data_IF_450276825797
#
_entry.id   IF_450276825797
#
_cell.length_a   1.000
_cell.length_b   1.000
_cell.length_c   1.000
_cell.angle_alpha   90.00
_cell.angle_beta   90.00
_cell.angle_gamma   90.00
#
_symmetry.space_group_name_H-M   'P 1'
#
loop_
_entity.id
_entity.type
_entity.pdbx_description
1 polymer ?
#
# COMPACT_ATOMS: atom_id res chain seq x y z
N UNK A 1 8.71 6.26 4.20
CA UNK A 1 9.47 4.80 3.88
C UNK A 1 8.84 3.90 2.94
N UNK A 2 8.91 4.24 2.05
CA UNK A 2 8.61 3.02 1.02
C UNK A 2 9.29 3.52 -0.29
N UNK A 3 10.42 3.02 -0.87
CA UNK A 3 10.89 3.05 -1.96
C UNK A 3 11.04 1.90 -2.36
N UNK A 4 10.59 0.63 -2.81
CA UNK A 4 10.59 -0.13 -3.79
C UNK A 4 11.00 -0.06 -4.66
N UNK A 5 11.79 1.08 -5.26
CA UNK A 5 13.18 1.26 -6.28
C UNK A 5 14.06 1.22 -5.60
N UNK A 6 15.25 0.01 -5.62
CA UNK A 6 16.71 0.40 -5.19
C UNK A 6 17.66 0.50 -6.43
N UNK A 7 17.55 2.14 -7.14
CA UNK A 7 18.83 2.85 -7.47
C UNK A 7 20.31 2.74 -6.60
N UNK A 8 21.12 1.93 -6.58
CA UNK A 8 22.36 1.73 -6.13
C UNK A 8 22.43 2.06 -4.40
N UNK A 9 23.07 1.07 -4.71
CA UNK A 9 24.00 0.22 -3.13
C UNK A 9 25.38 -0.33 -2.98
N UNK A 10 25.98 0.63 -2.27
CA UNK A 10 27.72 0.06 -2.12
C UNK A 10 27.28 -0.54 -0.52
N UNK A 11 27.84 -1.43 0.46
CA UNK A 11 27.63 -1.77 1.94
C UNK A 11 28.48 -1.92 2.40
N UNK A 12 28.52 -1.73 3.77
CA UNK A 12 29.23 -2.53 5.24
C UNK A 12 28.91 -2.96 6.26
N UNK A 13 29.01 -3.94 6.66
CA UNK A 13 28.35 -4.87 7.82
C UNK A 13 28.29 -4.51 8.59
N UNK A 14 27.30 -5.00 9.70
CA UNK A 14 27.41 -4.96 11.17
C UNK A 14 25.77 -5.44 11.62
N UNK A 15 24.99 -6.49 12.38
CA UNK A 15 25.59 -6.96 13.42
C UNK A 15 24.58 -7.16 14.50
N UNK A 16 23.57 -8.36 14.61
CA UNK A 16 22.40 -8.87 15.46
C UNK A 16 22.99 -8.57 17.28
N UNK A 17 21.85 -8.33 17.79
CA UNK A 17 21.55 -9.05 18.92
C UNK A 17 19.87 -9.26 19.11
N UNK A 18 20.09 -10.11 19.94
CA UNK A 18 18.46 -11.04 20.59
C UNK A 18 18.04 -10.31 21.39
N UNK A 19 16.14 -10.70 21.46
CA UNK A 19 15.30 -10.47 22.58
C UNK A 19 15.50 -11.13 23.54
N UNK A 20 14.54 -11.92 24.45
CA UNK A 20 13.38 -12.15 24.91
C UNK A 20 12.45 -11.83 25.82
N UNK A 21 11.11 -12.74 25.53
CA UNK A 21 10.46 -13.14 26.85
C UNK A 21 8.55 -12.00 26.99
N UNK A 22 7.70 -12.69 26.55
CA UNK A 22 6.99 -12.23 26.83
C UNK A 22 5.57 -13.65 28.07
N UNK A 23 4.97 -12.44 28.87
CA UNK A 23 4.24 -13.71 30.03
C UNK A 23 2.80 -13.52 29.79
N UNK A 24 1.83 -14.69 30.37
CA UNK A 24 0.53 -14.43 29.93
C UNK A 24 -0.02 -14.02 31.07
N UNK A 25 -1.46 -14.40 30.87
CA UNK A 25 -2.56 -14.31 31.85
C UNK A 25 -3.24 -13.13 32.68
N UNK A 26 -4.53 -12.93 32.67
CA UNK A 26 -6.10 -13.91 32.79
C UNK A 26 -6.96 -13.24 32.60
N UNK A 27 -8.07 -13.89 32.14
CA UNK A 27 -9.41 -13.25 32.23
C UNK A 27 -10.28 -13.53 33.69
N UNK A 28 -10.98 -12.28 33.43
CA UNK A 28 -11.66 -12.58 35.08
C UNK A 28 -12.98 -12.25 34.43
N UNK A 29 -14.38 -12.85 34.82
CA UNK A 29 -15.02 -12.24 34.53
C UNK A 29 -16.48 -12.10 35.74
N UNK A 30 -17.27 -10.88 36.05
CA UNK A 30 -18.54 -10.51 36.16
C UNK A 30 -18.67 -9.11 37.01
N UNK A 31 -19.75 -8.58 36.65
CA UNK A 31 -21.16 -8.76 37.46
C UNK A 31 -22.10 -7.12 36.89
N UNK A 32 -23.41 -8.23 37.19
CA UNK A 32 -24.28 -7.24 37.68
C UNK A 32 -25.26 -6.38 37.20
N UNK A 33 -25.76 -6.49 36.29
CA UNK A 33 -27.06 -5.77 36.06
C UNK A 33 -27.95 -4.99 37.37
N UNK A 34 -28.00 -4.03 37.15
CA UNK A 34 -29.12 -3.60 38.59
C UNK A 34 -30.13 -2.55 37.68
N UNK A 35 -31.48 -2.73 38.08
CA UNK A 35 -32.66 -1.79 37.50
C UNK A 35 -32.50 -0.69 38.25
N UNK A 36 -32.70 0.36 37.10
CA UNK A 36 -32.64 1.80 37.31
C UNK A 36 -34.09 2.25 37.21
N UNK A 37 -34.98 2.97 38.52
CA UNK A 37 -36.01 3.36 38.58
C UNK A 37 -36.15 4.24 37.64
N UNK A 38 -37.51 4.63 36.88
CA UNK A 38 -38.30 4.84 35.73
C UNK A 38 -38.06 6.96 35.82
N UNK A 39 -38.19 7.40 36.96
CA UNK A 39 -37.96 8.90 37.26
C UNK A 39 -36.67 9.39 36.64
N UNK A 40 -35.61 8.21 36.63
CA UNK A 40 -33.89 8.57 35.98
C UNK A 40 -34.49 8.72 34.98
N UNK A 41 -35.00 7.61 34.02
CA UNK A 41 -35.29 7.59 32.61
C UNK A 41 -36.09 9.16 32.06
N UNK A 42 -36.38 10.10 32.69
CA UNK A 42 -36.96 11.69 32.59
C UNK A 42 -36.23 12.10 32.42
N UNK A 43 -34.88 12.51 33.50
CA UNK A 43 -34.02 13.33 33.06
C UNK A 43 -33.54 12.88 32.02
N UNK A 44 -32.98 11.57 31.90
CA UNK A 44 -32.08 10.69 30.76
C UNK A 44 -32.56 11.80 28.80
N UNK A 45 -33.99 11.45 29.40
CA UNK A 45 -34.27 11.94 27.85
C UNK A 45 -34.34 13.65 27.12
N UNK A 46 -34.40 14.64 28.62
CA UNK A 46 -33.93 15.55 28.31
C UNK A 46 -32.78 16.19 27.58
N UNK A 47 -31.55 15.65 28.96
CA UNK A 47 -30.07 15.06 28.37
C UNK A 47 -30.12 14.58 26.50
N UNK A 48 -30.82 14.16 26.52
CA UNK A 48 -30.22 13.01 25.30
C UNK A 48 -30.92 14.26 23.93
N UNK A 49 -31.73 15.01 24.45
CA UNK A 49 -32.29 15.64 23.50
C UNK A 49 -31.39 16.94 22.85
N UNK A 50 -30.48 17.17 23.91
CA UNK A 50 -29.68 18.25 23.65
C UNK A 50 -28.00 17.49 23.19
N UNK A 51 -28.14 17.15 23.23
CA UNK A 51 -27.13 16.26 22.11
C UNK A 51 -27.06 15.22 20.75
N UNK A 52 -26.89 16.06 19.95
CA UNK A 52 -27.13 15.78 18.44
C UNK A 52 -27.15 14.50 18.38
N UNK A 53 -27.08 14.08 17.09
CA UNK A 53 -27.24 12.73 16.86
C UNK A 53 -25.93 12.09 17.46
N UNK A 54 -26.09 11.26 18.35
CA UNK A 54 -24.84 10.26 18.07
C UNK A 54 -23.89 9.77 16.66
N UNK A 55 -22.74 9.66 16.44
CA UNK A 55 -22.38 9.43 15.05
C UNK A 55 -22.36 7.74 15.20
N UNK A 56 -23.09 7.43 14.02
CA UNK A 56 -23.03 5.80 14.25
C UNK A 56 -21.58 5.08 14.36
N UNK A 57 -21.01 3.71 14.89
CA UNK A 57 -20.06 3.02 15.03
C UNK A 57 -19.00 3.45 13.89
N UNK A 58 -19.66 3.56 12.83
CA UNK A 58 -18.48 3.84 11.45
C UNK A 58 -18.07 5.25 10.90
N UNK A 59 -19.33 5.80 11.44
CA UNK A 59 -19.19 7.67 11.52
C UNK A 59 -17.99 7.76 12.65
N UNK A 60 -18.23 7.14 13.62
CA UNK A 60 -17.14 7.32 14.66
C UNK A 60 -15.44 6.75 14.47
N UNK A 61 -15.39 5.80 13.14
CA UNK A 61 -13.89 6.10 13.43
C UNK A 61 -13.79 6.56 11.96
N UNK A 62 -14.33 7.58 11.37
CA UNK A 62 -13.60 8.15 10.89
C UNK A 62 -13.85 9.98 11.19
N UNK A 63 -13.77 9.90 12.54
CA UNK A 63 -13.41 11.18 12.96
C UNK A 63 -11.66 11.28 13.18
N UNK A 64 -11.26 12.78 12.72
CA UNK A 64 -10.13 13.25 13.36
C UNK A 64 -9.08 12.53 14.79
N UNK A 65 -8.23 12.05 14.46
CA UNK A 65 -7.26 11.95 15.52
C UNK A 65 -6.68 12.94 16.27
N UNK A 66 -6.76 13.12 17.20
CA UNK A 66 -6.40 14.26 18.63
C UNK A 66 -4.86 14.58 18.06
N UNK A 67 -4.30 13.39 17.46
CA UNK A 67 -2.70 13.76 16.88
C UNK A 67 -2.36 14.02 15.43
N UNK A 68 -3.71 14.64 14.97
CA UNK A 68 -3.13 15.80 13.85
C UNK A 68 -2.94 17.18 14.53
N UNK A 69 -2.08 18.05 13.59
CA UNK A 69 -2.31 19.35 14.00
C UNK A 69 -4.04 19.48 13.17
N UNK A 70 -3.93 21.04 13.81
CA UNK A 70 -5.16 21.98 13.36
C UNK A 70 -4.96 21.93 11.62
N UNK A 71 -6.26 21.83 11.34
CA UNK A 71 -6.15 22.32 9.68
C UNK A 71 -6.80 21.71 8.59
N UNK A 72 -7.16 21.82 7.52
CA UNK A 72 -7.57 20.51 6.42
C UNK A 72 -7.41 19.87 6.49
N UNK A 73 -6.40 18.96 6.20
CA UNK A 73 -6.32 17.51 6.43
C UNK A 73 -6.04 16.96 7.92
N UNK A 74 -6.29 15.84 7.21
CA UNK A 74 -5.96 15.26 9.05
C UNK A 74 -6.36 13.42 9.00
N UNK A 75 -5.97 12.72 9.15
CA UNK A 75 -5.88 11.33 9.69
C UNK A 75 -6.79 10.93 10.54
N UNK A 76 -7.57 10.00 10.48
CA UNK A 76 -9.00 9.42 11.06
C UNK A 76 -8.35 8.01 12.38
N UNK A 77 -9.13 7.21 12.84
CA UNK A 77 -8.70 6.19 13.38
C UNK A 77 -9.01 4.95 12.39
N UNK A 78 -9.02 4.77 11.19
CA UNK A 78 -9.17 3.67 10.34
C UNK A 78 -7.90 3.51 9.67
N UNK A 79 -6.75 4.14 10.10
CA UNK A 79 -5.14 4.38 9.13
C UNK A 79 -4.79 3.06 10.03
N UNK A 80 -4.30 2.07 9.04
CA UNK A 80 -3.43 1.23 9.35
C UNK A 80 -2.09 1.38 9.45
N UNK A 81 -1.19 1.86 9.58
CA UNK A 81 0.34 2.51 9.76
C UNK A 81 0.67 1.66 8.81
N UNK A 82 -0.14 1.90 7.43
CA UNK A 82 1.71 1.40 5.85
C UNK A 82 1.95 2.13 5.44
N UNK A 83 2.49 2.87 5.86
CA UNK A 83 3.41 4.04 5.32
C UNK A 83 3.50 4.72 4.38
N UNK A 84 2.54 4.68 3.44
CA UNK A 84 1.85 4.88 2.20
C UNK A 84 2.15 6.79 2.22
N UNK A 85 1.26 7.38 3.26
CA UNK A 85 1.63 8.85 3.10
C UNK A 85 2.42 9.60 3.11
N UNK A 86 3.54 8.90 4.19
CA UNK A 86 4.58 9.54 4.60
C UNK A 86 5.99 9.22 3.80
N UNK A 87 6.08 8.53 2.95
CA UNK A 87 6.85 8.40 1.82
C UNK A 87 6.15 9.24 0.57
N UNK A 88 4.80 9.34 0.44
CA UNK A 88 4.35 10.13 -1.09
C UNK A 88 4.07 11.73 -0.36
N UNK A 89 4.37 12.27 0.64
CA UNK A 89 4.17 13.59 1.08
C UNK A 89 4.44 13.40 2.57
N UNK A 90 5.93 13.39 2.60
CA UNK A 90 7.09 13.24 4.28
C UNK A 90 6.95 14.70 4.70
N UNK A 91 6.73 15.94 4.14
CA UNK A 91 6.24 17.08 4.69
C UNK A 91 5.39 17.42 5.36
N UNK A 92 4.32 16.77 4.80
CA UNK A 92 2.75 16.59 5.55
C UNK A 92 2.49 15.69 6.71
N UNK A 93 2.69 14.79 6.51
CA UNK A 93 2.43 13.25 7.25
C UNK A 93 3.46 12.60 7.74
N UNK A 94 3.73 12.29 9.50
CA UNK A 94 4.14 11.73 10.42
C UNK A 94 4.01 10.66 10.63
N UNK A 95 4.73 9.59 10.98
CA UNK A 95 3.93 8.27 12.66
C UNK A 95 3.90 9.57 13.72
N UNK A 96 3.00 9.20 14.38
CA UNK A 96 2.45 9.52 15.37
C UNK A 96 1.67 8.47 16.79
N UNK A 97 2.79 7.71 17.33
CA UNK A 97 2.17 6.71 18.19
C UNK A 97 1.96 4.92 17.04
N UNK A 98 1.17 4.69 16.74
CA UNK A 98 0.88 3.39 16.26
C UNK A 98 0.32 3.78 14.62
N UNK A 99 0.04 5.16 14.13
CA UNK A 99 -0.34 5.28 12.35
C UNK A 99 0.15 6.67 12.15
N UNK A 100 -0.23 7.30 11.13
CA UNK A 100 -0.02 8.34 10.46
C UNK A 100 -0.81 9.16 11.18
N UNK A 101 0.01 10.79 10.75
CA UNK A 101 -0.87 11.94 11.46
C UNK A 101 -0.39 12.99 10.39
N UNK A 102 -0.89 13.97 10.66
CA UNK A 102 -0.88 14.94 10.16
C UNK A 102 0.17 16.11 10.88
N UNK A 103 1.22 16.40 10.62
CA UNK A 103 2.20 16.86 11.57
C UNK A 103 2.31 18.42 11.40
N UNK A 104 2.02 18.60 9.58
CA UNK A 104 2.47 19.98 8.78
C UNK A 104 1.07 19.93 7.82
N UNK A 105 0.30 21.01 8.31
CA UNK A 105 -0.36 20.94 6.78
C UNK A 105 0.39 21.61 5.25
N UNK A 106 -0.15 21.29 4.48
CA UNK A 106 0.41 22.31 2.96
C UNK A 106 0.07 23.35 2.82
N UNK A 107 1.53 24.27 2.87
CA UNK A 107 1.27 25.46 2.44
C UNK A 107 1.97 25.85 1.28
N UNK A 108 1.92 24.90 0.27
CA UNK A 108 2.25 25.15 -1.16
C UNK A 108 1.42 24.30 -2.13
N UNK A 109 1.21 24.86 -2.95
CA UNK A 109 0.30 24.13 -4.06
C UNK A 109 0.91 22.75 -4.60
N UNK A 110 2.92 21.94 -4.29
CA UNK A 110 3.21 21.02 -4.58
C UNK A 110 2.82 20.37 -3.23
N UNK A 111 2.87 20.78 -2.26
CA UNK A 111 3.02 19.93 -0.75
C UNK A 111 1.34 19.55 -0.84
N UNK A 112 0.57 20.37 -1.17
CA UNK A 112 -0.99 20.30 -1.33
C UNK A 112 -1.63 19.18 -2.23
N UNK A 113 -0.41 19.14 -3.71
CA UNK A 113 -0.67 17.76 -4.81
C UNK A 113 -0.12 16.63 -3.91
N UNK A 114 0.84 16.67 -3.48
CA UNK A 114 1.52 15.62 -2.70
C UNK A 114 0.57 15.08 -1.98
N UNK A 115 -0.06 15.62 -0.78
CA UNK A 115 -0.77 15.37 -0.16
C UNK A 115 -2.35 15.10 -0.77
N UNK A 116 -2.91 15.60 -1.53
CA UNK A 116 -4.00 14.76 -2.62
C UNK A 116 -3.56 13.67 -2.85
N UNK A 117 -2.27 13.25 -3.62
CA UNK A 117 -2.00 11.89 -4.28
C UNK A 117 -2.06 10.87 -3.06
N UNK A 118 -1.20 11.32 -1.77
CA UNK A 118 -1.02 10.69 -0.57
C UNK A 118 -2.88 10.25 -0.47
N UNK A 119 -3.89 11.12 -0.42
CA UNK A 119 -5.19 10.80 0.26
C UNK A 119 -5.94 9.89 -0.71
N UNK A 120 -5.90 9.91 -2.62
CA UNK A 120 -6.00 8.51 -3.24
C UNK A 120 -5.77 7.97 -3.31
N UNK A 121 -3.97 7.60 -2.65
CA UNK A 121 -3.67 6.64 -2.18
C UNK A 121 -3.79 5.52 -1.13
N UNK A 122 -4.04 6.38 -0.44
CA UNK A 122 -4.30 5.48 1.40
C UNK A 122 -5.17 4.19 1.00
N UNK A 123 -4.65 3.52 1.19
CA UNK A 123 -5.33 1.88 0.92
C UNK A 123 -6.91 1.84 1.69
N UNK A 124 -6.82 2.26 2.86
CA UNK A 124 -7.93 2.60 3.86
C UNK A 124 -9.13 3.24 3.87
N UNK A 125 -8.81 4.72 2.80
CA UNK A 125 -9.38 5.44 2.66
C UNK A 125 -9.83 6.36 4.07
N UNK A 126 -8.01 6.52 4.91
CA UNK A 126 -8.14 7.13 6.50
C UNK A 126 -7.91 8.83 6.55
N UNK A 127 -7.41 9.21 4.82
CA UNK A 127 -6.70 10.56 4.76
C UNK A 127 -8.16 11.45 4.20
N UNK A 128 -8.41 12.76 5.28
CA UNK A 128 -9.50 13.30 5.26
C UNK A 128 -9.13 14.73 4.89
N UNK A 129 -9.81 15.56 3.89
CA UNK A 129 -9.87 17.32 4.47
C UNK A 129 -11.48 17.16 4.84
N UNK A 130 -11.13 18.96 5.36
CA UNK A 130 -12.47 18.97 6.09
C UNK A 130 -13.91 19.26 5.24
N UNK A 131 -13.42 19.47 3.93
CA UNK A 131 -14.29 19.62 3.01
C UNK A 131 -13.81 19.06 1.87
N UNK A 132 -14.95 18.26 0.63
CA UNK A 132 -14.49 17.83 -0.60
C UNK A 132 -13.41 18.74 -1.21
N UNK A 133 -12.25 18.36 -1.10
CA UNK A 133 -11.14 19.01 -1.97
C UNK A 133 -11.59 19.01 -3.71
N UNK A 134 -11.62 20.61 -3.91
CA UNK A 134 -11.91 20.99 -4.98
C UNK A 134 -11.41 20.35 -6.39
N UNK A 135 -9.63 20.60 -5.66
CA UNK A 135 -9.04 20.14 -6.97
C UNK A 135 -8.29 18.66 -6.91
N UNK A 136 -9.18 17.64 -6.21
CA UNK A 136 -9.09 16.53 -6.20
C UNK A 136 -8.52 15.83 -7.51
N UNK A 137 -9.72 16.24 -8.65
CA UNK A 137 -9.82 16.20 -9.84
C UNK A 137 -8.19 16.33 -10.58
N UNK A 138 -7.57 17.36 -10.50
CA UNK A 138 -6.46 17.59 -10.50
C UNK A 138 -5.41 16.49 -10.18
N UNK A 139 -5.16 16.39 -8.93
CA UNK A 139 -4.47 15.27 -8.13
C UNK A 139 -4.72 13.86 -8.94
N UNK A 140 -6.00 13.58 -9.64
CA UNK A 140 -6.69 11.84 -10.22
C UNK A 140 -5.95 11.97 -11.46
N UNK A 141 -5.75 12.92 -12.10
CA UNK A 141 -5.04 12.88 -13.48
C UNK A 141 -3.50 13.53 -13.16
N UNK A 142 -2.72 13.26 -12.41
CA UNK A 142 -1.48 13.08 -12.14
C UNK A 142 -0.98 10.68 -12.04
N UNK A 143 -1.96 10.58 -11.77
CA UNK A 143 -1.85 9.05 -12.24
C UNK A 143 -1.64 8.55 -13.49
N UNK A 144 -0.91 6.86 -13.64
CA UNK A 144 0.18 7.07 -12.91
C UNK A 144 0.97 8.06 -12.88
N UNK A 145 2.15 8.13 -11.73
CA UNK A 145 2.65 9.35 -11.61
C UNK A 145 4.08 8.60 -11.68
N UNK A 146 4.84 9.41 -12.86
CA UNK A 146 6.40 9.19 -13.07
C UNK A 146 6.64 9.12 -12.07
N UNK A 147 8.28 8.43 -11.29
CA UNK A 147 8.62 8.39 -10.26
C UNK A 147 10.09 9.46 -10.89
N UNK A 148 10.68 9.11 -11.65
CA UNK A 148 12.00 10.09 -11.82
C UNK A 148 11.87 9.98 -13.63
N UNK A 149 11.93 10.87 -14.34
CA UNK A 149 11.92 11.00 -15.70
C UNK A 149 12.94 11.18 -16.17
N UNK A 150 14.22 11.50 -15.26
CA UNK A 150 15.46 11.69 -15.80
C UNK A 150 16.32 10.83 -15.31
N UNK A 151 16.01 9.96 -14.08
CA UNK A 151 17.01 8.69 -14.37
C UNK A 151 16.00 7.44 -14.49
N UNK A 152 15.00 7.40 -14.28
CA UNK A 152 14.26 6.16 -14.33
C UNK A 152 12.79 6.42 -15.39
N UNK A 153 12.86 7.13 -17.03
CA UNK A 153 11.96 7.53 -17.42
C UNK A 153 11.17 6.30 -18.29
N UNK A 154 9.97 6.26 -18.34
CA UNK A 154 9.18 5.35 -18.79
C UNK A 154 8.23 4.28 -17.74
N UNK A 155 8.86 5.12 -16.18
CA UNK A 155 8.28 3.85 -15.25
C UNK A 155 7.61 4.65 -13.64
N UNK A 156 6.53 4.15 -13.71
CA UNK A 156 5.46 5.54 -13.41
C UNK A 156 4.99 4.38 -11.82
N UNK A 157 4.99 5.19 -10.88
CA UNK A 157 3.82 4.74 -9.76
C UNK A 157 2.50 5.04 -10.12
N UNK A 158 1.29 3.39 -9.51
CA UNK A 158 0.32 3.77 -10.02
C UNK A 158 -0.40 4.44 -9.30
N UNK A 159 -0.05 4.51 -8.01
CA UNK A 159 -1.11 5.25 -6.79
C UNK A 159 -1.94 3.88 -6.68
N UNK A 160 -3.27 4.43 -6.03
CA UNK A 160 -4.31 4.15 -5.56
C UNK A 160 -4.05 2.35 -4.70
N UNK A 161 -3.25 2.68 -3.76
CA UNK A 161 -3.47 0.92 -2.94
C UNK A 161 -4.89 0.87 -2.35
N UNK A 162 -4.61 -0.54 -2.39
CA UNK A 162 -5.50 -1.91 -1.50
C UNK A 162 -5.04 -1.51 -0.24
N UNK A 163 -6.49 -1.74 0.57
CA UNK A 163 -6.02 -2.68 1.80
C UNK A 163 -5.97 -3.90 1.79
N UNK A 164 -6.58 -4.47 0.50
CA UNK A 164 -6.00 -6.08 0.67
C UNK A 164 -4.46 -6.35 0.73
N UNK A 165 -3.80 -5.32 0.34
CA UNK A 165 -2.34 -5.73 0.21
C UNK A 165 -1.64 -5.14 0.92
N UNK A 166 -2.06 -4.46 1.95
CA UNK A 166 -1.62 -3.61 2.67
C UNK A 166 -1.21 -2.20 2.70
N UNK A 167 -1.32 -1.76 1.70
CA UNK A 167 -0.82 -0.37 1.21
C UNK A 167 0.12 -0.37 0.30
N UNK A 168 0.79 -1.78 -0.89
CA UNK A 168 1.87 -2.22 -1.14
C UNK A 168 1.79 -1.46 -2.80
N UNK A 169 2.46 -0.75 -2.93
CA UNK A 169 2.97 -0.09 -4.05
C UNK A 169 2.98 -0.76 -5.42
N UNK A 170 2.08 -0.24 -6.14
CA UNK A 170 2.17 -0.85 -7.93
C UNK A 170 3.16 0.27 -8.95
N UNK A 171 3.49 -0.20 -9.81
CA UNK A 171 4.11 -0.32 -10.85
C UNK A 171 3.94 -0.23 -12.12
N UNK A 172 3.92 0.49 -13.14
CA UNK A 172 3.65 0.69 -14.45
C UNK A 172 5.42 0.66 -15.50
N UNK A 173 5.70 -0.22 -16.26
CA UNK A 173 6.75 -0.20 -17.05
C UNK A 173 5.96 0.36 -18.42
N UNK A 174 6.56 1.85 -19.20
CA UNK A 174 6.20 1.81 -20.38
C UNK A 174 7.38 0.93 -21.11
N UNK A 175 6.60 -0.03 -21.87
CA UNK A 175 7.98 -0.50 -22.89
C UNK A 175 7.25 -1.22 -23.99
N UNK A 176 8.49 -0.92 -25.33
CA UNK A 176 8.10 -0.95 -26.54
C UNK A 176 7.29 -2.59 -26.90
N UNK A 177 7.49 -3.76 -26.22
CA UNK A 177 6.95 -4.80 -26.67
C UNK A 177 5.27 -4.97 -26.17
N UNK A 178 5.29 -3.97 -25.28
CA UNK A 178 3.64 -4.13 -24.60
C UNK A 178 4.04 -3.40 -23.03
N UNK A 179 3.50 -2.96 -22.63
CA UNK A 179 3.51 -2.21 -21.16
C UNK A 179 3.55 -3.34 -20.00
N UNK A 180 4.03 -3.64 -18.56
CA UNK A 180 4.04 -4.67 -17.73
C UNK A 180 3.60 -3.71 -16.61
N UNK A 181 2.69 -4.14 -16.05
CA UNK A 181 2.28 -3.85 -14.93
C UNK A 181 3.18 -4.37 -13.80
N UNK A 182 3.30 -3.93 -12.54
CA UNK A 182 4.11 -4.57 -11.49
C UNK A 182 3.25 -4.41 -10.15
N UNK A 183 3.01 -5.75 -9.62
CA UNK A 183 1.98 -5.52 -8.57
C UNK A 183 0.20 -5.09 -8.65
N UNK A 184 -0.53 -4.85 -8.27
CA UNK A 184 -1.51 -4.50 -8.67
C UNK A 184 -2.46 -3.89 -7.72
N UNK A 185 -2.93 -2.37 -8.36
CA UNK A 185 -3.29 -1.02 -7.54
C UNK A 185 -5.04 -1.84 -7.28
N UNK A 186 -5.37 -0.88 -6.14
CA UNK A 186 -6.85 -1.05 -6.54
C UNK A 186 -7.60 -0.72 -7.72
N UNK A 187 -8.52 -1.15 -8.60
CA UNK A 187 -8.69 -0.97 -9.60
C UNK A 187 -9.66 0.40 -9.35
N UNK A 188 -9.36 1.16 -10.34
CA UNK A 188 -10.42 2.43 -10.55
C UNK A 188 -10.41 2.43 -12.19
N UNK A 189 -11.89 3.09 -12.63
CA UNK A 189 -11.77 3.27 -14.11
C UNK A 189 -11.20 4.19 -14.57
N UNK A 190 -10.89 5.14 -13.89
CA UNK A 190 -9.67 6.22 -14.09
C UNK A 190 -8.68 6.16 -14.92
N UNK A 191 -7.83 5.48 -13.55
CA UNK A 191 -6.63 4.80 -14.01
C UNK A 191 -6.19 3.85 -14.66
N UNK A 192 -7.45 2.82 -14.94
CA UNK A 192 -7.45 2.22 -15.91
C UNK A 192 -7.45 2.43 -17.67
N UNK A 193 -8.42 3.64 -17.91
CA UNK A 193 -8.41 4.73 -18.63
C UNK A 193 -7.06 5.36 -18.86
N UNK A 194 -6.32 5.88 -17.64
CA UNK A 194 -5.07 6.92 -18.02
C UNK A 194 -3.64 6.33 -18.19
N UNK A 195 -4.00 4.61 -18.02
CA UNK A 195 -2.83 3.00 -18.53
C UNK A 195 -3.06 2.70 -19.82
N UNK A 196 -4.61 2.88 -20.64
CA UNK A 196 -4.89 2.59 -21.61
C UNK A 196 -4.34 3.79 -22.60
N UNK A 197 -4.12 4.96 -22.12
CA UNK A 197 -3.68 6.16 -22.76
C UNK A 197 -2.19 6.24 -23.32
N UNK A 198 -1.57 5.42 -22.36
CA UNK A 198 0.11 4.71 -22.47
C UNK A 198 -0.07 3.90 -22.97
N UNK A 199 -0.45 3.33 -23.65
CA UNK A 199 -0.50 2.19 -24.09
C UNK A 199 -1.13 0.90 -23.77
N UNK A 200 -1.36 0.56 -22.60
CA UNK A 200 -2.49 0.00 -21.95
C UNK A 200 -1.01 -1.37 -21.04
N UNK A 201 -1.53 -2.13 -21.11
CA UNK A 201 -0.68 -3.28 -20.78
C UNK A 201 -0.97 -4.83 -21.41
N UNK A 202 0.20 -5.47 -21.48
CA UNK A 202 0.49 -6.69 -22.34
C UNK A 202 0.51 -7.85 -21.12
N UNK A 203 1.31 -7.29 -19.83
CA UNK A 203 1.86 -8.45 -19.08
C UNK A 203 1.31 -7.62 -17.60
N UNK A 204 0.71 -8.16 -16.19
CA UNK A 204 1.15 -7.67 -15.53
C UNK A 204 1.33 -9.18 -14.01
N UNK A 205 2.82 -8.48 -13.76
CA UNK A 205 3.37 -9.10 -12.82
C UNK A 205 3.10 -9.35 -11.69
N UNK A 206 2.81 -10.08 -10.75
CA UNK A 206 2.83 -10.27 -9.53
C UNK A 206 3.55 -10.57 -8.85
N UNK A 207 4.30 -9.93 -8.10
CA UNK A 207 5.44 -10.59 -7.22
C UNK A 207 5.44 -11.39 -5.87
N UNK A 208 4.20 -11.57 -5.35
CA UNK A 208 3.96 -13.01 -4.69
C UNK A 208 2.35 -12.91 -4.30
N UNK A 209 1.90 -14.02 -3.56
CA UNK A 209 0.45 -13.86 -3.39
C UNK A 209 -0.40 -12.69 -2.61
N UNK A 210 0.37 -12.05 -1.95
CA UNK A 210 -0.29 -11.07 -1.57
C UNK A 210 -0.59 -9.42 -1.88
N UNK A 211 0.20 -9.42 -3.27
CA UNK A 211 -0.14 -8.21 -4.00
C UNK A 211 -0.48 -8.32 -4.98
N UNK A 212 -2.12 -8.91 -4.88
CA UNK A 212 -2.79 -9.21 -6.15
C UNK A 212 -3.97 -8.87 -5.87
N UNK A 213 -4.37 -7.50 -5.37
CA UNK A 213 -5.17 -6.68 -4.89
C UNK A 213 -6.02 -6.35 -6.59
N UNK A 214 -7.06 -6.57 -7.10
CA UNK A 214 -8.02 -6.31 -8.11
C UNK A 214 -7.27 -7.05 -9.14
N UNK A 215 -6.39 -7.68 -8.97
CA UNK A 215 -5.62 -8.26 -10.13
C UNK A 215 -6.55 -8.80 -11.49
N UNK A 216 -7.82 -9.71 -11.30
CA UNK A 216 -8.16 -10.10 -12.21
C UNK A 216 -9.44 -8.92 -13.20
N UNK A 217 -9.73 -7.37 -12.21
CA UNK A 217 -10.63 -6.44 -12.93
C UNK A 217 -9.54 -5.82 -13.82
N UNK A 218 -8.38 -5.72 -13.63
CA UNK A 218 -7.17 -5.14 -14.34
C UNK A 218 -7.07 -5.90 -15.80
N UNK A 219 -6.82 -7.09 -15.23
CA UNK A 219 -6.39 -8.05 -17.05
C UNK A 219 -7.84 -8.03 -17.88
N UNK A 220 -8.68 -8.38 -16.97
CA UNK A 220 -10.42 -8.26 -17.85
C UNK A 220 -10.49 -6.79 -18.55
N UNK A 221 -9.73 -5.44 -17.52
CA UNK A 221 -10.09 -4.25 -18.41
C UNK A 221 -8.94 -4.28 -19.42
N UNK A 222 -7.80 -4.87 -19.26
CA UNK A 222 -6.39 -4.75 -20.11
C UNK A 222 -6.25 -5.45 -21.39
N UNK A 223 -6.56 -6.59 -20.87
CA UNK A 223 -6.81 -7.79 -21.22
C UNK A 223 -4.97 -8.22 -21.46
N UNK A 224 -4.68 -8.42 -20.22
CA UNK A 224 -3.51 -8.21 -19.79
C UNK A 224 -3.10 -10.15 -19.54
N UNK A 225 -1.97 -10.93 -20.01
CA UNK A 225 -1.83 -11.66 -19.04
C UNK A 225 -0.67 -11.68 -17.81
N UNK A 226 -1.30 -12.70 -16.48
CA UNK A 226 -1.05 -11.90 -15.26
C UNK A 226 0.31 -13.18 -15.18
N UNK A 227 1.24 -12.64 -14.86
CA UNK A 227 2.35 -13.90 -14.41
C UNK A 227 2.41 -13.86 -12.75
N UNK A 228 2.60 -15.01 -11.99
CA UNK A 228 2.67 -15.45 -11.16
C UNK A 228 3.61 -16.58 -10.73
N UNK A 229 4.68 -16.56 -9.79
CA UNK A 229 4.64 -18.23 -9.39
C UNK A 229 3.93 -19.20 -8.76
N UNK A 230 4.38 -20.62 -9.12
CA UNK A 230 3.21 -21.55 -9.05
C UNK A 230 3.41 -21.87 -7.49
N UNK A 231 4.50 -21.28 -6.46
CA UNK A 231 4.09 -21.40 -4.99
C UNK A 231 3.53 -20.51 -4.42
N UNK A 232 3.04 -20.09 -5.21
CA UNK A 232 2.12 -18.50 -4.63
C UNK A 232 0.72 -19.03 -5.56
N UNK A 233 0.16 -19.69 -6.14
CA UNK A 233 -1.04 -19.39 -6.78
C UNK A 233 -1.97 -20.12 -5.72
N UNK A 234 -2.92 -19.18 -5.05
CA UNK A 234 -4.17 -19.93 -4.38
C UNK A 234 -5.43 -20.45 -5.16
N UNK A 235 -6.27 -20.02 -4.58
CA UNK A 235 -7.64 -20.28 -4.93
C UNK A 235 -8.46 -19.09 -5.98
N UNK A 236 -7.55 -17.51 -5.58
CA UNK A 236 -8.28 -16.23 -6.10
C UNK A 236 -7.28 -16.11 -7.22
N UNK A 237 -6.17 -16.56 -7.20
CA UNK A 237 -5.15 -16.78 -8.48
C UNK A 237 -4.74 -17.77 -9.45
N UNK A 238 -5.81 -18.70 -9.52
CA UNK A 238 -5.57 -20.29 -9.86
C UNK A 238 -5.87 -20.25 -11.43
N UNK A 239 -6.59 -19.08 -11.57
CA UNK A 239 -6.61 -18.41 -13.10
C UNK A 239 -5.84 -17.56 -14.09
N UNK A 240 -4.41 -17.17 -13.43
CA UNK A 240 -3.56 -16.70 -14.01
C UNK A 240 -2.79 -17.54 -15.15
N UNK A 241 -2.78 -16.35 -15.79
CA UNK A 241 -2.52 -17.07 -17.80
C UNK A 241 -0.62 -17.58 -17.88
N UNK A 242 -0.22 -17.65 -16.99
CA UNK A 242 1.10 -17.75 -16.53
C UNK A 242 1.75 -17.84 -15.55
N UNK A 243 2.19 -19.50 -14.93
CA UNK A 243 2.49 -19.93 -13.54
C UNK A 243 3.94 -20.20 -13.78
N UNK A 244 4.40 -19.66 -13.08
CA UNK A 244 6.15 -19.95 -13.27
C UNK A 244 6.60 -20.92 -12.58
N UNK A 245 7.37 -21.93 -13.00
CA UNK A 245 7.61 -23.53 -12.48
C UNK A 245 9.16 -23.63 -12.37
N UNK A 246 9.67 -24.04 -11.44
CA UNK A 246 11.41 -24.02 -10.94
C UNK A 246 12.04 -22.42 -10.31
N UNK A 247 13.09 -22.70 -10.55
CA UNK A 247 13.63 -21.66 -10.01
C UNK A 247 14.38 -20.40 -10.36
N UNK A 248 13.70 -20.46 -11.86
CA UNK A 248 14.07 -19.55 -12.59
C UNK A 248 15.72 -19.55 -13.24
N UNK A 249 16.27 -18.36 -13.52
CA UNK A 249 15.80 -16.97 -13.86
C UNK A 249 14.87 -17.73 -15.11
N UNK A 250 13.33 -16.77 -15.17
CA UNK A 250 12.73 -16.50 -16.41
C UNK A 250 12.87 -15.40 -17.01
N UNK A 251 12.53 -15.25 -18.44
CA UNK A 251 13.32 -13.85 -19.48
C UNK A 251 11.44 -13.16 -19.66
N UNK A 252 11.04 -12.14 -19.87
CA UNK A 252 10.17 -11.39 -20.55
C UNK A 252 10.81 -10.70 -21.50
N UNK A 253 10.76 -11.63 -22.92
CA UNK A 253 11.33 -10.49 -23.92
C UNK A 253 13.12 -10.63 -23.67
N UNK A 254 13.36 -9.63 -24.36
CA UNK A 254 15.17 -9.94 -24.13
C UNK A 254 16.07 -9.06 -22.80
N UNK A 255 14.88 -7.84 -22.10
CA UNK A 255 15.33 -6.70 -21.28
C UNK A 255 14.59 -6.89 -19.78
N UNK A 256 13.50 -8.10 -19.74
CA UNK A 256 13.63 -8.03 -18.65
C UNK A 256 13.92 -9.67 -17.80
N UNK A 257 13.90 -9.81 -16.98
CA UNK A 257 14.35 -11.28 -16.07
C UNK A 257 13.57 -11.01 -15.10
N UNK A 258 12.64 -12.33 -14.63
CA UNK A 258 12.05 -12.57 -13.67
C UNK A 258 13.36 -13.56 -12.41
N UNK A 259 13.72 -12.94 -11.45
CA UNK A 259 14.73 -13.95 -10.09
C UNK A 259 13.64 -14.59 -9.47
N UNK A 260 13.53 -15.74 -9.23
CA UNK A 260 13.02 -16.34 -8.01
C UNK A 260 13.85 -15.64 -6.85
N UNK A 261 13.09 -15.33 -5.83
CA UNK A 261 13.62 -14.94 -4.70
C UNK A 261 12.70 -15.27 -3.08
N UNK A 262 12.58 -16.86 -2.82
CA UNK A 262 11.81 -16.91 -1.69
C UNK A 262 12.66 -16.08 -0.26
N UNK A 263 11.89 -16.06 -0.07
CA UNK A 263 11.45 -15.10 1.20
C UNK A 263 10.46 -14.92 2.26
N UNK A 264 10.02 -13.82 1.24
CA UNK A 264 8.45 -13.03 2.08
C UNK A 264 7.61 -14.50 1.72
N UNK A 265 7.42 -14.56 0.82
CA UNK A 265 6.85 -16.54 0.22
C UNK A 265 7.79 -17.23 -0.71
N UNK A 266 7.15 -18.48 -0.32
CA UNK A 266 7.95 -19.58 -0.83
C UNK A 266 7.75 -19.12 -2.52
N UNK A 267 7.09 -19.08 -3.41
CA UNK A 267 6.76 -17.59 -4.89
C UNK A 267 7.13 -16.67 -4.94
N UNK A 268 7.40 -16.20 -3.95
CA UNK A 268 8.54 -14.87 -4.42
C UNK A 268 9.27 -14.51 -5.80
N UNK A 269 8.88 -13.86 -6.24
CA UNK A 269 9.96 -13.02 -7.78
C UNK A 269 10.39 -12.09 -7.48
N UNK A 270 11.27 -11.48 -7.58
CA UNK A 270 11.65 -9.92 -7.96
C UNK A 270 11.84 -9.69 -9.99
N UNK A 271 11.31 -9.01 -10.37
CA UNK A 271 11.20 -8.65 -11.79
C UNK A 271 12.62 -7.85 -11.99
N UNK A 272 13.97 -7.60 -12.45
CA UNK A 272 14.72 -7.01 -12.88
C UNK A 272 14.47 -6.44 -14.86
N UNK A 273 14.67 -4.90 -13.85
CA UNK A 273 14.74 -4.18 -15.60
C UNK A 273 15.92 -4.06 -15.69
N UNK A 274 16.44 -4.69 -16.88
CA UNK A 274 17.65 -4.39 -17.66
C UNK A 274 18.08 -2.79 -17.74
N UNK A 275 17.39 -2.14 -19.07
CA UNK A 275 17.81 -1.14 -19.62
C UNK A 275 17.95 -0.26 -18.47
N UNK A 276 17.19 0.31 -17.56
CA UNK A 276 17.43 1.08 -16.73
C UNK A 276 17.94 0.16 -15.31
N UNK A 277 18.47 -0.45 -15.15
CA UNK A 277 18.82 -1.47 -13.92
C UNK A 277 18.06 -1.45 -12.73
N UNK A 278 17.02 -1.58 -12.86
CA UNK A 278 15.95 -1.18 -12.10
C UNK A 278 15.35 -2.53 -11.17
N UNK A 279 15.29 -3.21 -9.81
CA UNK A 279 14.84 -4.40 -9.33
C UNK A 279 13.29 -4.07 -8.51
N UNK A 280 12.19 -4.69 -8.83
CA UNK A 280 10.95 -4.47 -8.29
C UNK A 280 11.09 -5.75 -7.61
N UNK A 281 10.70 -5.40 -5.62
CA UNK A 281 11.15 -6.56 -5.32
C UNK A 281 9.75 -7.12 -4.72
N UNK A 282 8.98 -6.98 -4.41
CA UNK A 282 8.06 -7.14 -4.11
C UNK A 282 8.02 -6.93 -2.80
N UNK A 283 8.02 -7.69 -1.16
CA UNK A 283 8.00 -7.86 -0.19
C UNK A 283 9.47 -8.30 0.24
N UNK A 284 10.25 -9.01 -0.45
CA UNK A 284 11.34 -9.71 -0.51
C UNK A 284 12.72 -8.74 -0.06
N UNK A 285 12.62 -7.24 -0.37
CA UNK A 285 13.78 -6.31 -0.07
C UNK A 285 12.55 -5.31 0.98
N UNK A 286 12.82 -4.67 1.48
CA UNK A 286 12.17 -3.60 2.31
C UNK A 286 12.81 -2.76 2.74
N UNK A 287 12.57 -1.35 3.24
CA UNK A 287 13.36 -0.53 3.83
C UNK A 287 12.33 0.00 4.85
N UNK A 288 12.87 -0.49 5.87
CA UNK A 288 12.94 -0.44 7.59
C UNK A 288 13.34 0.99 8.17
N UNK A 289 13.18 1.20 9.00
CA UNK A 289 13.88 2.60 9.99
C UNK A 289 15.11 2.54 9.91
N UNK A 290 15.63 1.19 9.93
CA UNK A 290 16.83 0.49 10.52
C UNK A 290 17.54 0.43 8.93
N UNK A 291 17.07 0.64 7.97
CA UNK A 291 17.74 0.41 6.77
C UNK A 291 16.87 -0.51 5.88
N UNK A 292 17.84 -1.02 4.84
CA UNK A 292 17.11 -2.38 4.38
C UNK A 292 17.56 -3.33 4.70
N UNK A 293 15.89 -4.62 4.97
CA UNK A 293 16.28 -5.42 5.34
C UNK A 293 15.41 -6.86 4.32
N UNK A 294 15.57 -7.81 4.68
CA UNK A 294 15.42 -8.84 3.46
C UNK A 294 14.40 -9.63 4.24
N UNK A 295 13.06 -10.32 3.84
CA UNK A 295 12.43 -10.93 3.95
C UNK A 295 12.80 -12.42 3.99
N UNK A 296 13.33 -13.68 5.35
CA UNK A 296 13.99 -14.43 5.07
C UNK A 296 12.86 -15.67 5.29
N UNK A 297 11.87 -15.62 5.57
CA UNK A 297 10.95 -16.57 6.38
C UNK A 297 11.20 -17.84 4.79
N UNK A 298 10.75 -17.91 3.99
CA UNK A 298 11.12 -19.24 2.94
C UNK A 298 13.13 -18.97 2.71
N UNK A 299 13.64 -18.58 3.02
CA UNK A 299 15.03 -18.62 2.67
C UNK A 299 15.61 -19.87 3.52
N UNK A 300 15.43 -21.16 2.86
CA UNK A 300 15.82 -22.62 3.14
C UNK A 300 17.22 -22.73 2.50
N UNK A 301 17.87 -21.94 1.80
CA UNK A 301 19.23 -21.92 1.52
C UNK A 301 20.50 -20.96 1.55
N UNK A 302 20.61 -20.31 2.82
CA UNK A 302 21.58 -19.55 3.24
C UNK A 302 22.25 -20.59 4.34
N UNK A 303 22.32 -21.95 4.35
CA UNK A 303 22.91 -23.01 5.36
C UNK A 303 23.41 -23.93 4.42
N UNK A 304 23.87 -23.82 3.48
CA UNK A 304 25.25 -25.45 2.93
C UNK A 304 26.85 -24.50 2.56
#
# INVERSE_FOLDING_TARGET
MAVKITADLSFPEVGLPSSPFSGQRRLNANSKRGKVSVIRAIQIQEEAAAAGPTPTRYQARRTRRPQNIEGDFFVDHTCIDCDTCRWMAPQVFTRIGEMSAVFKQPTSGEERLKALQALLSCPTSSIHTEKPASDILQAQKTFPTPIDQQRIPGVYHCGYHSEKSYGAASFLIVHPEGNIIIDSPRYTERLARDIEMLGGARYMFLTHEDDVADHRKWSERLSCDRILHSGDVDNSTADVETKLQGSGPWNLGRDVQLIHTPGHTEGSVCLFYKPLKILFTGDHLLMTETGLSICERYNKCSGS
#
